data_IF_641939236150
#
_entry.id   IF_641939236150
#
_cell.length_a   1.000
_cell.length_b   1.000
_cell.length_c   1.000
_cell.angle_alpha   90.00
_cell.angle_beta   90.00
_cell.angle_gamma   90.00
#
_symmetry.space_group_name_H-M   'P 1'
#
loop_
_entity.id
_entity.type
_entity.pdbx_description
1 polymer ?
#
# COMPACT_ATOMS: atom_id res chain seq x y z
N UNK A 1 16.91 -12.87 18.29
CA UNK A 1 17.63 -12.40 17.22
C UNK A 1 16.24 -11.55 16.28
N UNK A 2 16.71 -10.17 15.66
CA UNK A 2 15.39 -9.75 15.10
C UNK A 2 15.51 -10.28 13.88
N UNK A 3 13.25 -10.57 13.53
CA UNK A 3 13.05 -10.65 12.27
C UNK A 3 12.71 -9.39 11.62
N UNK A 4 14.11 -8.71 11.26
CA UNK A 4 13.99 -7.53 10.03
C UNK A 4 13.56 -8.49 8.77
N UNK A 5 12.24 -7.92 8.29
CA UNK A 5 12.13 -8.09 7.00
C UNK A 5 13.28 -7.71 5.74
N UNK A 6 13.13 -8.16 4.96
CA UNK A 6 13.99 -8.03 3.94
C UNK A 6 14.57 -6.45 3.12
N UNK A 7 13.34 -6.10 2.89
CA UNK A 7 12.99 -4.57 2.63
C UNK A 7 12.87 -3.35 3.88
N UNK A 8 13.10 -4.07 5.39
CA UNK A 8 12.84 -2.73 6.21
C UNK A 8 13.72 -1.68 5.85
N UNK A 9 13.40 -0.76 5.81
CA UNK A 9 14.06 0.91 5.76
C UNK A 9 14.09 1.13 4.45
N UNK A 10 13.55 0.11 3.80
CA UNK A 10 13.47 0.91 1.88
C UNK A 10 12.02 1.35 1.98
N UNK A 11 12.22 2.54 0.79
CA UNK A 11 10.74 2.85 0.61
C UNK A 11 11.18 3.82 -0.86
N UNK A 12 10.32 3.32 -1.42
CA UNK A 12 9.86 4.03 -3.13
C UNK A 12 9.47 5.51 -3.16
N UNK A 13 9.29 6.43 -1.72
CA UNK A 13 8.46 7.26 -1.66
C UNK A 13 9.34 8.47 -1.98
N UNK A 14 10.44 8.18 -2.05
CA UNK A 14 11.24 9.73 -2.90
C UNK A 14 11.54 9.25 -4.40
N UNK A 15 11.34 8.15 -4.89
CA UNK A 15 11.40 7.79 -6.22
C UNK A 15 10.49 8.30 -7.20
N UNK A 16 9.05 8.39 -6.34
CA UNK A 16 7.31 8.69 -7.04
C UNK A 16 7.34 10.35 -7.17
N UNK A 17 6.95 10.49 -8.18
CA UNK A 17 6.41 12.19 -8.06
C UNK A 17 4.39 12.01 -7.19
N UNK A 18 4.75 12.32 -6.83
CA UNK A 18 3.94 12.54 -5.22
C UNK A 18 1.95 13.11 -6.05
N UNK A 19 2.13 14.04 -6.99
CA UNK A 19 1.19 14.53 -7.29
C UNK A 19 0.83 13.83 -8.38
N UNK A 20 1.57 13.27 -9.51
CA UNK A 20 0.70 11.88 -10.02
C UNK A 20 0.41 11.30 -9.11
N UNK A 21 0.88 10.15 -7.92
CA UNK A 21 0.39 9.62 -6.95
C UNK A 21 -0.94 9.88 -6.77
N UNK A 22 -1.03 10.89 -6.35
CA UNK A 22 -2.50 11.42 -5.76
C UNK A 22 -3.23 11.95 -6.94
N UNK A 23 -3.19 12.09 -7.44
CA UNK A 23 -4.26 12.22 -9.14
C UNK A 23 -4.79 10.72 -9.00
N UNK A 24 -4.23 10.02 -9.32
CA UNK A 24 -4.40 8.58 -9.46
C UNK A 24 -5.17 7.98 -8.51
N UNK A 25 -4.87 7.75 -6.96
CA UNK A 25 -5.57 7.33 -6.24
C UNK A 25 -6.89 8.20 -5.73
N UNK A 26 -6.52 9.79 -6.17
CA UNK A 26 -7.82 10.44 -6.30
C UNK A 26 -8.76 10.07 -4.85
N UNK A 27 -7.70 10.92 -3.39
CA UNK A 27 -8.42 10.35 -1.70
C UNK A 27 -9.39 11.04 -1.94
N UNK A 28 -10.12 10.90 -1.37
CA UNK A 28 -11.50 11.26 -0.35
C UNK A 28 -11.82 11.45 0.47
N UNK A 29 -12.16 12.41 0.59
CA UNK A 29 -12.46 13.03 2.55
C UNK A 29 -12.70 12.19 3.15
N UNK A 30 -13.01 11.62 4.71
CA UNK A 30 -13.63 10.91 5.62
C UNK A 30 -13.79 9.88 5.11
N UNK A 31 -12.72 9.14 4.49
CA UNK A 31 -12.74 7.96 4.22
C UNK A 31 -12.28 7.15 5.31
N UNK A 32 -12.32 5.54 5.02
CA UNK A 32 -10.74 4.95 6.08
C UNK A 32 -9.99 4.73 4.55
N UNK A 33 -9.10 4.64 5.02
CA UNK A 33 -7.58 4.19 4.09
C UNK A 33 -6.27 3.38 5.37
N UNK A 34 -6.36 2.28 3.73
CA UNK A 34 -5.69 1.55 4.47
C UNK A 34 -4.02 1.31 3.79
N UNK A 35 -3.36 1.32 4.83
CA UNK A 35 -1.66 1.20 4.13
C UNK A 35 -0.89 0.33 4.77
N UNK A 36 -0.81 -0.94 3.69
CA UNK A 36 -0.58 -2.07 3.49
C UNK A 36 0.76 -2.24 3.26
N UNK A 37 2.26 -2.93 4.62
CA UNK A 37 3.80 -2.31 4.67
C UNK A 37 3.91 -1.19 4.67
N UNK A 38 3.33 -0.27 5.71
CA UNK A 38 3.64 1.14 5.68
C UNK A 38 5.20 1.25 5.91
N UNK A 39 5.58 0.50 6.44
CA UNK A 39 7.36 0.68 6.92
C UNK A 39 7.30 2.15 8.02
N UNK A 40 8.08 3.22 7.52
CA UNK A 40 7.87 4.01 8.55
C UNK A 40 6.85 5.22 8.12
N UNK A 41 5.67 5.14 7.42
CA UNK A 41 4.80 5.68 7.36
C UNK A 41 4.84 6.66 6.42
N UNK A 42 5.71 7.02 5.31
CA UNK A 42 6.00 8.09 4.64
C UNK A 42 4.82 8.17 3.69
N UNK A 43 4.25 7.20 3.28
CA UNK A 43 2.60 7.00 2.48
C UNK A 43 1.79 7.61 3.45
N UNK A 44 1.53 6.90 5.06
CA UNK A 44 0.62 7.09 5.68
C UNK A 44 0.41 8.85 5.80
N UNK A 45 1.71 9.59 5.87
CA UNK A 45 1.86 11.16 5.98
C UNK A 45 1.30 11.77 5.20
N UNK A 46 1.71 11.42 4.10
CA UNK A 46 1.14 12.57 3.27
C UNK A 46 -0.68 11.95 2.96
N UNK A 47 -1.26 11.10 3.11
CA UNK A 47 -2.37 10.28 2.79
C UNK A 47 -2.70 11.11 4.04
N UNK A 48 -2.27 11.00 4.73
CA UNK A 48 -3.56 11.65 5.79
C UNK A 48 -3.95 13.47 5.91
N UNK A 49 -2.99 14.09 5.45
CA UNK A 49 -3.03 15.56 5.22
C UNK A 49 -4.47 15.49 4.16
N UNK A 50 -4.65 14.60 3.11
CA UNK A 50 -5.44 14.85 1.97
C UNK A 50 -6.59 13.84 2.51
N UNK A 51 -7.08 13.34 3.69
CA UNK A 51 -7.98 12.04 3.86
C UNK A 51 -9.31 12.84 4.82
N UNK A 52 -8.42 14.23 5.58
CA UNK A 52 -9.17 15.46 6.10
C UNK A 52 -9.87 14.80 8.38
N UNK A 53 -10.09 15.24 8.82
CA UNK A 53 -9.92 15.20 10.31
C UNK A 53 -11.13 13.57 10.91
N UNK A 54 -11.96 13.61 9.74
CA UNK A 54 -13.46 13.03 10.25
C UNK A 54 -12.23 11.51 9.05
N UNK A 55 -11.54 11.00 8.35
CA UNK A 55 -10.96 10.06 7.73
C UNK A 55 -9.96 9.48 9.00
N UNK A 56 -9.63 8.12 8.58
CA UNK A 56 -8.80 7.38 9.37
C UNK A 56 -8.34 6.63 8.37
N UNK A 57 -6.56 6.65 8.78
CA UNK A 57 -5.40 6.04 8.33
C UNK A 57 -5.23 4.97 8.84
N UNK A 58 -5.27 3.62 8.53
CA UNK A 58 -4.77 2.09 8.91
C UNK A 58 -3.43 1.58 8.54
N UNK A 59 -2.12 1.85 9.03
CA UNK A 59 -1.11 1.96 9.07
C UNK A 59 -0.93 0.66 9.33
N UNK A 60 -0.25 -0.74 8.84
CA UNK A 60 -0.01 -1.77 8.98
C UNK A 60 1.44 -2.68 8.26
N UNK A 61 2.31 -2.85 9.15
CA UNK A 61 3.45 -3.50 8.92
C UNK A 61 3.93 -4.44 9.54
N UNK A 62 4.98 -5.64 9.40
CA UNK A 62 5.52 -6.48 9.87
C UNK A 62 6.78 -6.18 10.55
N UNK A 63 7.48 -4.58 10.38
CA UNK A 63 8.35 -4.44 11.08
C UNK A 63 8.26 -3.37 12.21
N UNK A 64 8.20 -4.03 13.16
CA UNK A 64 8.29 -3.01 14.42
C UNK A 64 8.70 -2.07 14.82
N UNK A 65 10.41 -2.12 14.41
CA UNK A 65 10.53 -0.89 14.74
C UNK A 65 10.46 0.27 13.57
N UNK A 66 10.23 -0.11 12.07
CA UNK A 66 8.86 0.67 11.24
C UNK A 66 7.98 1.72 11.74
N UNK A 67 6.73 0.35 12.34
CA UNK A 67 5.86 1.37 12.89
C UNK A 67 5.85 2.03 14.64
N UNK A 68 7.22 2.07 15.12
CA UNK A 68 7.92 2.63 16.43
C UNK A 68 8.21 4.15 15.90
N UNK A 69 9.19 3.99 15.08
CA UNK A 69 9.27 5.17 14.08
C UNK A 69 8.12 6.28 13.44
N UNK A 70 6.71 5.50 13.11
CA UNK A 70 5.97 6.01 12.56
C UNK A 70 5.35 6.27 13.62
N UNK A 71 5.30 6.01 14.86
CA UNK A 71 4.42 6.30 16.25
C UNK A 71 4.95 7.64 16.43
N UNK A 72 6.46 7.85 16.82
CA UNK A 72 7.22 8.71 16.51
C UNK A 72 6.80 10.05 15.82
N UNK A 73 6.64 10.25 14.48
CA UNK A 73 6.41 11.26 13.32
C UNK A 73 4.68 11.69 13.67
N UNK A 74 3.76 10.59 14.04
CA UNK A 74 2.46 11.11 14.50
C UNK A 74 2.21 11.58 16.03
N UNK A 75 3.14 11.39 16.73
CA UNK A 75 2.89 11.67 18.07
C UNK A 75 3.82 13.97 17.71
N UNK A 76 4.99 13.91 17.30
CA UNK A 76 5.03 14.58 16.63
C UNK A 76 4.29 16.07 16.11
N UNK A 77 3.66 15.62 14.84
CA UNK A 77 3.14 16.30 13.92
C UNK A 77 1.66 16.24 14.81
N UNK A 78 1.27 15.83 16.15
CA UNK A 78 -0.10 15.78 16.62
C UNK A 78 -1.06 15.21 15.58
N UNK A 79 -1.18 14.31 14.65
CA UNK A 79 -1.78 13.40 13.74
C UNK A 79 -2.83 12.40 14.76
N UNK A 80 -3.99 12.57 14.79
CA UNK A 80 -5.03 11.76 15.03
C UNK A 80 -6.02 10.96 14.99
N UNK A 81 -5.49 10.76 13.84
CA UNK A 81 -6.09 9.67 12.64
C UNK A 81 -5.89 9.09 11.41
N UNK A 82 -4.17 8.58 12.54
CA UNK A 82 -3.21 7.45 11.86
C UNK A 82 -3.50 6.17 13.12
N UNK A 83 -3.56 5.17 12.89
CA UNK A 83 -3.61 3.92 13.57
C UNK A 83 -2.58 2.76 13.45
N UNK A 84 -1.91 2.36 13.73
CA UNK A 84 -0.88 1.76 13.91
C UNK A 84 -0.87 0.72 14.03
N UNK A 85 -0.38 -0.63 13.55
CA UNK A 85 -0.65 -1.81 13.48
C UNK A 85 0.55 -2.73 13.20
N UNK A 86 1.19 -3.30 14.46
CA UNK A 86 2.08 -4.30 13.66
C UNK A 86 1.64 -6.15 13.32
N UNK A 87 1.44 -6.05 12.66
CA UNK A 87 1.15 -7.76 11.76
C UNK A 87 1.45 -8.20 10.23
N UNK A 88 1.87 -9.40 10.20
CA UNK A 88 1.56 -10.17 8.86
C UNK A 88 0.35 -9.96 7.99
N UNK A 89 0.77 -8.77 6.76
CA UNK A 89 -0.07 -8.87 5.89
C UNK A 89 -0.91 -10.03 5.10
N UNK A 90 -0.14 -11.12 5.15
CA UNK A 90 -0.18 -12.16 4.48
C UNK A 90 -1.23 -13.29 5.43
N UNK A 91 -1.70 -12.59 6.40
CA UNK A 91 -2.50 -13.53 7.42
C UNK A 91 -3.93 -12.43 7.81
N UNK A 92 -4.89 -13.32 8.30
CA UNK A 92 -6.37 -12.04 8.35
C UNK A 92 -6.07 -11.31 9.83
N UNK A 93 -6.19 -10.00 8.96
CA UNK A 93 -6.37 -9.13 10.05
C UNK A 93 -7.16 -8.93 10.60
N UNK A 94 -7.02 -7.96 12.47
CA UNK A 94 -7.84 -7.36 12.91
C UNK A 94 -8.31 -6.30 12.76
N UNK A 95 -8.86 -6.26 11.55
CA UNK A 95 -9.78 -5.07 10.58
C UNK A 95 -10.83 -5.59 10.59
N UNK A 96 -12.50 -4.88 10.32
CA UNK A 96 -13.62 -5.30 10.10
C UNK A 96 -13.93 -5.81 8.52
N UNK A 97 -14.43 -6.45 7.98
CA UNK A 97 -14.46 -6.85 6.75
C UNK A 97 -15.48 -5.47 6.15
N UNK A 98 -15.31 -5.00 4.83
CA UNK A 98 -15.99 -4.18 4.31
C UNK A 98 -15.93 -2.93 4.94
N UNK A 99 -15.02 -2.75 5.44
CA UNK A 99 -14.81 -1.09 6.40
C UNK A 99 -13.72 -0.66 5.85
N UNK A 100 -12.93 -0.77 4.58
CA UNK A 100 -11.78 -0.04 4.16
C UNK A 100 -12.41 0.65 2.88
N UNK A 101 -12.42 1.70 2.69
CA UNK A 101 -13.02 2.66 1.39
C UNK A 101 -11.60 2.31 0.08
N UNK A 102 -10.54 2.49 0.60
CA UNK A 102 -9.23 2.66 -0.01
C UNK A 102 -8.01 1.84 0.37
N UNK A 103 -7.46 0.98 -0.20
CA UNK A 103 -6.21 0.47 0.00
C UNK A 103 -4.97 0.53 -0.77
N UNK A 104 -3.56 0.83 -0.25
CA UNK A 104 -2.50 1.20 -0.72
C UNK A 104 -1.25 0.07 -0.47
N UNK A 105 -0.92 -0.31 -1.53
CA UNK A 105 -0.13 -1.57 -1.09
C UNK A 105 1.56 -0.86 -2.16
N UNK A 106 2.29 -0.83 -1.39
CA UNK A 106 3.27 0.45 -2.00
C UNK A 106 4.81 -0.23 -2.36
N UNK A 107 5.58 -0.80 -3.17
CA UNK A 107 6.36 -1.85 -3.59
C UNK A 107 6.68 -2.85 -2.37
N UNK A 108 5.70 -3.63 -2.43
CA UNK A 108 5.96 -4.70 -1.24
C UNK A 108 5.25 -6.49 -2.55
N UNK A 109 4.74 -6.19 -3.28
CA UNK A 109 4.26 -7.65 -3.70
C UNK A 109 5.01 -8.35 -4.29
N UNK A 110 6.32 -7.63 -4.79
CA UNK A 110 7.36 -8.25 -5.61
C UNK A 110 8.59 -8.91 -4.26
N UNK A 111 8.21 -8.68 -2.95
CA UNK A 111 9.06 -9.31 -1.50
C UNK A 111 8.33 -10.27 -1.24
N UNK A 112 7.06 -10.44 -1.68
CA UNK A 112 6.22 -11.56 -1.09
C UNK A 112 6.14 -13.03 -1.96
N UNK A 113 5.86 -14.00 -1.43
CA UNK A 113 6.22 -15.81 -2.53
C UNK A 113 4.48 -15.37 -2.84
N UNK A 114 4.28 -16.22 -4.00
CA UNK A 114 3.29 -16.32 -5.18
C UNK A 114 1.87 -16.91 -3.51
N UNK A 115 2.70 -17.47 -2.77
CA UNK A 115 0.81 -17.90 -1.86
C UNK A 115 1.13 -16.49 -1.08
N UNK A 116 1.75 -15.61 -0.60
CA UNK A 116 1.75 -14.55 0.02
C UNK A 116 1.04 -13.50 -0.35
N UNK A 117 1.51 -13.49 -1.71
CA UNK A 117 0.77 -12.28 -3.18
C UNK A 117 -0.94 -12.54 -3.22
N UNK A 118 -1.03 -13.86 -2.88
CA UNK A 118 -2.58 -14.29 -3.15
C UNK A 118 -3.09 -13.95 -1.43
N UNK A 119 -2.44 -14.33 -1.02
CA UNK A 119 -3.01 -14.25 0.28
C UNK A 119 -3.06 -12.67 1.01
N UNK A 120 -2.38 -12.09 1.05
CA UNK A 120 -2.48 -10.38 0.74
C UNK A 120 -3.61 -9.81 0.13
N UNK A 121 -3.74 -10.05 -1.20
CA UNK A 121 -4.70 -9.37 -2.31
C UNK A 121 -6.44 -10.23 -1.92
N UNK A 122 -6.27 -11.82 -1.55
CA UNK A 122 -7.42 -11.76 -0.68
C UNK A 122 -8.15 -11.22 0.76
N UNK A 123 -7.10 -10.70 1.15
CA UNK A 123 -7.26 -10.08 2.93
C UNK A 123 -7.57 -8.44 2.56
N UNK A 124 -7.13 -8.25 1.02
CA UNK A 124 -7.61 -6.79 0.94
C UNK A 124 -8.77 -7.19 0.63
N UNK A 125 -9.53 -7.74 -0.08
CA UNK A 125 -10.77 -8.24 -0.86
C UNK A 125 -12.05 -8.34 0.28
N UNK A 126 -11.34 -9.31 1.45
CA UNK A 126 -11.97 -9.22 2.53
C UNK A 126 -12.42 -7.55 3.48
N UNK A 127 -11.54 -6.70 2.97
CA UNK A 127 -11.74 -5.68 3.72
C UNK A 127 -11.89 -4.40 3.03
N UNK A 128 -12.09 -4.33 1.85
CA UNK A 128 -12.48 -3.28 1.31
C UNK A 128 -13.72 -3.34 0.54
N UNK A 129 -14.28 -2.41 0.51
CA UNK A 129 -16.05 -1.97 0.48
C UNK A 129 -15.92 -2.49 -0.80
N UNK A 130 -17.64 -3.21 -0.79
CA UNK A 130 -17.71 -3.12 -3.01
C UNK A 130 -18.07 -1.74 -3.22
N UNK A 131 -17.21 -1.69 -4.35
CA UNK A 131 -16.71 -0.33 -5.03
C UNK A 131 -15.53 0.49 -4.32
N UNK A 132 -14.68 -0.27 -3.37
CA UNK A 132 -13.47 0.07 -2.91
C UNK A 132 -12.63 -0.13 -3.66
N UNK A 133 -11.64 1.00 -3.28
CA UNK A 133 -10.09 0.59 -4.34
C UNK A 133 -9.00 0.56 -3.54
N UNK A 134 -8.38 -0.64 -4.66
CA UNK A 134 -7.15 -1.47 -4.64
C UNK A 134 -5.48 -0.11 -5.12
N UNK A 135 -4.78 0.34 -4.53
CA UNK A 135 -3.73 0.96 -5.30
C UNK A 135 -2.62 0.05 -5.17
N UNK A 136 -1.87 0.16 -6.35
CA UNK A 136 -0.36 -1.18 -5.88
C UNK A 136 0.39 0.03 -6.97
N UNK A 137 1.47 0.66 -6.39
CA UNK A 137 2.84 0.32 -7.16
C UNK A 137 3.67 -0.38 -6.95
N UNK A 138 4.33 0.05 -7.81
CA UNK A 138 5.55 -1.42 -8.08
C UNK A 138 6.83 -0.59 -8.93
N UNK A 139 8.02 -1.39 -9.19
CA UNK A 139 8.62 -0.81 -9.72
C UNK A 139 8.87 -1.20 -11.40
N UNK A 140 9.22 -0.17 -11.90
CA UNK A 140 9.23 -1.14 -13.76
C UNK A 140 10.57 -1.66 -13.51
N UNK A 141 10.07 -2.81 -14.71
CA UNK A 141 11.51 -4.02 -15.46
C UNK A 141 11.96 -2.85 -16.00
N UNK A 142 13.23 -2.52 -15.62
CA UNK A 142 13.88 -1.78 -16.33
C UNK A 142 15.51 -1.92 -15.66
N UNK A 143 16.48 -2.12 -16.48
CA UNK A 143 17.88 -2.31 -16.50
C UNK A 143 18.19 -1.54 -15.29
N UNK A 144 18.11 -0.25 -15.42
CA UNK A 144 19.18 0.27 -14.53
C UNK A 144 17.55 1.46 -13.81
N UNK A 145 18.79 1.57 -12.60
CA UNK A 145 17.65 2.36 -11.57
C UNK A 145 17.57 1.67 -10.56
N UNK A 146 17.29 2.14 -9.02
CA UNK A 146 16.81 1.80 -7.94
C UNK A 146 15.75 0.97 -7.49
N UNK A 147 15.79 0.24 -6.58
CA UNK A 147 14.55 -0.65 -6.13
C UNK A 147 15.33 -2.04 -5.95
N UNK A 148 14.90 -3.09 -6.08
CA UNK A 148 14.40 -4.64 -6.36
C UNK A 148 15.37 -5.22 -7.63
N UNK A 149 16.14 -6.60 -7.49
CA UNK A 149 16.59 -6.90 -8.37
C UNK A 149 15.53 -7.44 -9.65
N UNK A 150 15.99 -6.75 -11.12
CA UNK A 150 14.55 -7.08 -12.22
C UNK A 150 13.94 -8.48 -11.85
N UNK A 151 14.81 -9.39 -11.46
CA UNK A 151 14.19 -11.14 -11.90
C UNK A 151 12.90 -10.57 -10.73
N UNK A 152 12.44 -9.79 -9.65
CA UNK A 152 11.95 -9.97 -9.02
C UNK A 152 10.59 -9.15 -8.62
N UNK A 153 10.99 -8.03 -9.96
CA UNK A 153 10.08 -7.00 -10.19
C UNK A 153 8.64 -7.58 -10.84
N UNK A 154 7.90 -6.92 -10.59
CA UNK A 154 6.63 -7.45 -11.22
C UNK A 154 5.91 -6.52 -12.49
N UNK A 155 5.85 -6.70 -13.38
CA UNK A 155 4.97 -5.67 -14.74
C UNK A 155 3.71 -5.42 -14.42
N UNK A 156 3.05 -4.74 -15.22
CA UNK A 156 1.50 -4.06 -14.85
C UNK A 156 0.86 -5.60 -15.42
N UNK A 157 1.33 -6.49 -16.37
CA UNK A 157 0.25 -7.75 -16.75
C UNK A 157 0.64 -8.31 -15.50
N UNK A 158 1.33 -8.91 -15.33
CA UNK A 158 1.61 -9.58 -14.05
C UNK A 158 1.06 -9.43 -12.57
N UNK A 159 0.67 -8.07 -12.59
CA UNK A 159 0.07 -7.44 -11.26
C UNK A 159 -1.44 -7.58 -11.90
N UNK A 160 -1.78 -7.31 -13.19
CA UNK A 160 -2.93 -6.86 -13.50
C UNK A 160 -3.96 -8.80 -13.61
N UNK A 161 -3.15 -9.50 -14.03
CA UNK A 161 -3.42 -11.05 -14.06
C UNK A 161 -3.98 -11.40 -12.61
N UNK A 162 -2.78 -11.01 -11.60
CA UNK A 162 -2.97 -11.12 -9.78
C UNK A 162 -4.40 -10.82 -9.58
N UNK A 163 -4.23 -9.64 -9.51
CA UNK A 163 -5.51 -8.84 -8.89
C UNK A 163 -7.23 -9.35 -9.60
N UNK A 164 -7.23 -9.38 -11.10
CA UNK A 164 -8.46 -9.49 -11.15
C UNK A 164 -9.11 -11.23 -10.94
N UNK A 165 -8.26 -11.68 -10.67
CA UNK A 165 -8.47 -13.39 -10.22
C UNK A 165 -9.12 -13.00 -9.03
N UNK A 166 -9.57 -12.14 -7.88
CA UNK A 166 -9.71 -11.83 -6.78
C UNK A 166 -11.21 -10.89 -7.10
N UNK A 167 -11.48 -10.46 -8.33
CA UNK A 167 -12.86 -9.95 -8.24
C UNK A 167 -12.43 -8.24 -8.48
N UNK A 168 -11.58 -7.74 -9.31
CA UNK A 168 -11.17 -6.51 -9.36
C UNK A 168 -11.30 -5.89 -10.74
N UNK A 169 -11.39 -5.19 -11.03
CA UNK A 169 -11.18 -4.19 -12.21
C UNK A 169 -10.43 -3.65 -12.48
N UNK A 170 -9.53 -3.35 -13.33
CA UNK A 170 -8.79 -1.90 -13.75
C UNK A 170 -8.94 -0.70 -13.85
N UNK A 171 -9.27 0.15 -13.39
CA UNK A 171 -10.06 1.60 -13.33
C UNK A 171 -8.83 2.53 -14.07
N UNK A 172 -7.76 2.63 -13.58
CA UNK A 172 -6.89 3.88 -13.68
C UNK A 172 -5.41 3.08 -13.43
N UNK A 173 -4.30 4.17 -14.38
CA UNK A 173 -2.72 3.89 -13.65
C UNK A 173 -1.93 4.71 -14.72
N UNK A 174 -0.77 4.41 -14.59
CA UNK A 174 0.33 5.26 -15.12
C UNK A 174 1.51 5.48 -14.86
N UNK A 175 2.30 6.01 -14.63
CA UNK A 175 3.69 6.18 -14.67
C UNK A 175 3.48 6.97 -13.12
N UNK A 176 4.33 7.18 -12.13
CA UNK A 176 4.49 7.68 -10.83
C UNK A 176 5.83 8.31 -10.51
N UNK A 177 6.44 8.65 -11.57
CA UNK A 177 7.38 9.35 -11.39
C UNK A 177 9.11 7.93 -12.24
N UNK A 178 10.33 8.33 -12.55
CA UNK A 178 10.88 7.51 -13.11
C UNK A 178 11.14 5.92 -13.19
N UNK A 179 10.66 5.61 -12.29
CA UNK A 179 10.94 3.98 -11.75
C UNK A 179 9.81 3.12 -11.54
N UNK A 180 8.89 4.01 -11.45
CA UNK A 180 8.08 3.31 -10.68
C UNK A 180 6.42 3.50 -11.48
N UNK A 181 5.82 2.75 -11.85
CA UNK A 181 4.20 2.80 -12.13
C UNK A 181 3.11 2.63 -10.85
N UNK A 182 1.93 3.41 -10.78
CA UNK A 182 0.66 3.15 -9.77
C UNK A 182 -0.30 2.24 -10.73
N UNK A 183 -1.42 1.49 -10.70
CA UNK A 183 -2.61 0.61 -11.05
C UNK A 183 -3.38 0.55 -9.94
N UNK A 184 -4.42 1.33 -10.46
CA UNK A 184 -5.89 1.61 -9.47
C UNK A 184 -6.69 0.54 -9.77
N UNK A 185 -8.00 -0.48 -8.95
CA UNK A 185 -8.87 -1.44 -9.55
C UNK A 185 -9.45 -1.23 -8.48
N UNK A 186 -10.72 -1.67 -8.82
CA UNK A 186 -12.01 -0.97 -8.24
C UNK A 186 -12.82 -2.57 -8.07
N UNK A 187 -12.89 -3.07 -6.57
CA UNK A 187 -13.54 -4.16 -6.35
C UNK A 187 -15.36 -4.17 -6.39
N UNK A 188 -15.44 -5.09 -7.65
CA UNK A 188 -16.50 -5.55 -8.02
C UNK A 188 -17.88 -5.70 -6.86
N UNK A 189 -17.67 -6.75 -6.15
CA UNK A 189 -18.67 -6.90 -5.03
C UNK A 189 -18.30 -7.49 -3.73
#
# INVERSE_FOLDING_TARGET
>A
MSNRPVAAGKSSFDLIDKEEMLAIIDIQPHKNFLDLACGVGNYCIEIVAHIGEKGTVHAIDLWHQGIEVLNQKISAAGIKNIRTMVADITTQLPVEENSIDSCLMATILHDLSKSGQRAVIQEVTRLLKPGGMLNIIEFKKIEKGPGPPMKIRMDEQEVDSLVTEFGFIKVAGGEVGEFNYLLKYEKLF
#
